data_IF_311716770085
#
_entry.id   IF_311716770085
#
_cell.length_a   1.000
_cell.length_b   1.000
_cell.length_c   1.000
_cell.angle_alpha   90.00
_cell.angle_beta   90.00
_cell.angle_gamma   90.00
#
_symmetry.space_group_name_H-M   'P 1'
#
loop_
_entity.id
_entity.type
_entity.pdbx_description
1 polymer ?
#
# COMPACT_ATOMS: atom_id res chain seq x y z
N UNK A 1 -15.71 11.12 7.12
CA UNK A 1 -14.40 11.19 6.43
C UNK A 1 -13.42 12.49 6.85
N UNK A 2 -13.85 13.53 7.38
CA UNK A 2 -12.84 14.81 7.83
C UNK A 2 -12.18 14.85 8.99
N UNK A 3 -12.91 13.81 10.19
CA UNK A 3 -12.60 13.79 11.19
C UNK A 3 -11.23 12.52 11.63
N UNK A 4 -11.62 11.97 10.18
CA UNK A 4 -10.57 10.97 10.46
C UNK A 4 -9.27 10.68 9.52
N UNK A 5 -9.44 12.02 8.09
CA UNK A 5 -8.45 12.91 7.91
C UNK A 5 -7.09 13.51 8.38
N UNK A 6 -8.14 14.06 9.76
CA UNK A 6 -7.69 15.34 10.70
C UNK A 6 -6.90 14.25 11.93
N UNK A 7 -6.77 12.93 11.91
CA UNK A 7 -6.49 11.95 13.02
C UNK A 7 -4.96 11.21 12.42
N UNK A 8 -5.63 11.14 10.87
CA UNK A 8 -4.45 10.53 10.05
C UNK A 8 -3.45 12.01 9.64
N UNK A 9 -3.21 13.27 9.43
CA UNK A 9 -2.43 13.89 10.23
C UNK A 9 -1.95 14.55 11.08
N UNK A 10 -2.25 14.66 12.04
CA UNK A 10 -2.31 14.32 13.88
C UNK A 10 -1.27 12.95 13.58
N UNK A 11 -1.62 11.64 13.17
CA UNK A 11 -0.55 10.90 13.76
C UNK A 11 0.86 10.69 12.73
N UNK A 12 0.68 11.10 11.81
CA UNK A 12 1.65 11.32 10.89
C UNK A 12 2.77 12.30 11.06
N UNK A 13 2.73 13.10 11.78
CA UNK A 13 3.51 13.87 12.71
C UNK A 13 4.23 13.50 13.75
N UNK A 14 3.42 12.77 14.37
CA UNK A 14 3.84 12.37 16.03
C UNK A 14 4.20 10.64 16.10
N UNK A 15 4.73 9.97 15.05
CA UNK A 15 4.83 8.50 14.92
C UNK A 15 6.39 8.66 13.88
N UNK A 16 7.05 7.81 14.75
CA UNK A 16 8.33 8.10 13.78
C UNK A 16 8.44 6.53 12.60
N UNK A 17 9.20 7.16 11.67
CA UNK A 17 9.40 6.23 10.10
C UNK A 17 9.42 4.66 10.56
N UNK A 18 7.88 4.04 9.89
CA UNK A 18 8.87 2.69 9.71
C UNK A 18 9.81 2.44 8.68
N UNK A 19 10.18 1.59 8.83
CA UNK A 19 11.08 0.75 8.02
C UNK A 19 11.05 1.44 6.85
N UNK A 20 9.96 0.78 6.09
CA UNK A 20 9.74 1.28 4.51
C UNK A 20 9.47 2.03 4.27
N UNK A 21 9.53 3.15 5.30
CA UNK A 21 9.03 4.57 4.77
C UNK A 21 10.21 5.26 4.70
N UNK A 22 11.12 5.06 5.51
CA UNK A 22 12.49 5.90 5.38
C UNK A 22 13.06 5.26 4.38
N UNK A 23 13.12 4.04 3.52
CA UNK A 23 13.50 3.43 2.65
C UNK A 23 12.82 4.14 1.10
N UNK A 24 11.43 4.30 1.82
CA UNK A 24 11.09 5.20 -0.06
C UNK A 24 11.78 6.86 0.34
N UNK A 25 11.71 7.07 1.46
CA UNK A 25 12.38 8.25 1.82
C UNK A 25 13.53 8.26 0.88
N UNK A 26 14.53 7.77 0.90
CA UNK A 26 15.65 7.36 0.20
C UNK A 26 15.36 7.26 -1.53
N UNK A 27 14.36 6.70 -1.67
CA UNK A 27 14.44 7.06 -3.13
C UNK A 27 13.65 8.42 -3.78
N UNK A 28 13.13 9.07 -2.73
CA UNK A 28 12.67 10.57 -3.04
C UNK A 28 13.90 11.73 -2.90
N UNK A 29 14.71 10.99 -2.40
CA UNK A 29 16.11 12.20 -2.75
C UNK A 29 16.46 11.61 -4.12
N UNK A 30 16.51 11.10 -4.85
CA UNK A 30 16.55 10.99 -6.25
C UNK A 30 15.53 10.08 -7.06
N UNK A 31 14.88 11.10 -7.98
CA UNK A 31 13.31 10.53 -8.32
C UNK A 31 13.99 10.53 -9.76
N UNK A 32 13.72 9.20 -10.27
CA UNK A 32 13.52 8.11 -10.87
C UNK A 32 12.17 7.40 -11.73
N UNK A 33 11.90 7.19 -12.97
CA UNK A 33 11.13 6.04 -13.62
C UNK A 33 10.69 4.61 -12.88
N UNK A 34 11.57 4.28 -12.33
CA UNK A 34 11.67 3.12 -11.57
C UNK A 34 12.98 3.04 -10.18
N UNK A 35 12.29 2.01 -9.41
CA UNK A 35 13.56 1.68 -8.55
C UNK A 35 13.61 0.19 -8.30
N UNK A 36 14.68 -0.27 -7.86
CA UNK A 36 14.77 -1.29 -7.77
C UNK A 36 13.51 -2.77 -7.48
N UNK A 37 12.98 -2.02 -6.11
CA UNK A 37 11.78 -3.07 -5.92
C UNK A 37 10.00 -2.90 -6.00
N UNK A 38 10.17 -1.17 -6.48
CA UNK A 38 8.81 -0.30 -6.48
C UNK A 38 9.13 0.61 -7.95
N UNK A 39 7.37 1.20 -8.04
CA UNK A 39 7.62 1.70 -9.56
C UNK A 39 7.85 2.96 -8.54
N UNK A 40 7.59 4.12 -9.47
CA UNK A 40 7.74 5.56 -9.07
C UNK A 40 6.88 6.74 -8.10
N UNK A 41 5.48 5.95 -7.94
CA UNK A 41 4.97 6.88 -7.60
C UNK A 41 4.61 7.03 -6.08
N UNK A 42 5.27 6.01 -5.31
CA UNK A 42 5.55 6.51 -4.00
C UNK A 42 6.69 7.51 -3.46
N UNK A 43 7.67 7.64 -4.00
CA UNK A 43 8.79 8.16 -4.19
C UNK A 43 8.26 9.41 -4.71
N UNK A 44 7.88 9.98 -5.63
CA UNK A 44 7.50 11.27 -6.32
C UNK A 44 6.48 12.02 -4.86
N UNK A 45 5.44 10.86 -4.41
CA UNK A 45 4.30 11.55 -3.19
C UNK A 45 5.28 11.95 -2.18
N UNK A 46 6.27 11.46 -1.40
CA UNK A 46 7.23 12.06 -0.77
C UNK A 46 8.26 13.12 -0.81
N UNK A 47 8.48 12.97 -2.16
CA UNK A 47 9.56 14.28 -3.00
C UNK A 47 8.63 15.59 -2.59
N UNK A 48 7.30 14.93 -3.22
CA UNK A 48 6.44 16.28 -3.17
C UNK A 48 6.32 16.86 -1.88
N UNK A 49 5.67 16.03 -0.91
CA UNK A 49 5.38 16.54 0.70
C UNK A 49 6.76 16.94 0.83
N UNK A 50 7.43 16.56 1.01
CA UNK A 50 8.75 17.17 1.89
C UNK A 50 9.09 18.04 1.51
N UNK A 51 8.99 18.72 0.48
CA UNK A 51 9.32 19.88 -0.36
C UNK A 51 8.40 20.76 -0.11
N UNK A 52 7.30 20.27 0.92
CA UNK A 52 5.85 21.51 1.49
C UNK A 52 6.50 21.84 3.48
N UNK A 53 6.92 20.18 3.72
CA UNK A 53 7.11 20.08 5.03
C UNK A 53 8.11 19.23 5.41
N UNK A 54 8.97 19.86 6.42
CA UNK A 54 10.19 18.48 7.26
C UNK A 54 9.61 17.18 7.29
N UNK A 55 10.58 16.52 8.01
CA UNK A 55 9.96 15.35 8.55
C UNK A 55 9.38 14.59 8.51
N UNK A 56 8.82 13.55 9.06
CA UNK A 56 7.68 12.20 9.21
C UNK A 56 6.41 13.09 8.61
N UNK A 57 6.03 14.18 8.89
CA UNK A 57 4.86 14.69 7.98
C UNK A 57 4.86 15.15 6.63
N UNK A 58 6.18 15.67 6.48
CA UNK A 58 6.67 15.56 4.88
C UNK A 58 6.29 14.28 4.18
N UNK A 59 7.31 13.45 4.77
CA UNK A 59 7.33 11.83 3.97
C UNK A 59 6.06 11.26 3.94
N UNK A 60 4.30 11.77 4.86
CA UNK A 60 3.37 11.59 5.07
C UNK A 60 2.01 12.15 4.48
N UNK A 61 2.37 13.37 4.44
CA UNK A 61 1.56 14.56 4.35
C UNK A 61 0.60 13.88 2.95
N UNK A 62 1.33 13.76 1.69
CA UNK A 62 -0.30 13.49 0.29
C UNK A 62 -1.13 11.80 0.69
N UNK A 63 0.07 10.86 1.55
CA UNK A 63 -0.53 9.67 1.75
C UNK A 63 -1.69 10.03 2.95
N UNK A 64 -1.78 10.85 3.47
CA UNK A 64 -2.97 11.19 4.38
C UNK A 64 -3.94 11.79 3.62
N UNK A 65 -3.45 12.08 3.14
CA UNK A 65 -4.79 12.77 1.80
C UNK A 65 -5.91 12.04 1.02
N UNK A 66 -4.92 10.59 0.40
CA UNK A 66 -4.94 9.96 -0.75
C UNK A 66 -6.11 9.37 0.07
N UNK A 67 -6.42 8.75 1.58
CA UNK A 67 -7.40 8.03 2.07
C UNK A 67 -8.65 8.63 1.82
N UNK A 68 -9.16 9.83 2.49
CA UNK A 68 -10.80 10.26 2.06
C UNK A 68 -10.86 10.25 1.09
N UNK A 69 -9.71 10.92 0.07
CA UNK A 69 -10.41 10.64 -1.36
C UNK A 69 -10.23 9.24 -2.27
N UNK A 70 -9.52 8.51 -1.89
CA UNK A 70 -10.41 7.06 -2.12
C UNK A 70 -11.72 6.50 -1.97
N UNK A 71 -11.64 6.63 -0.56
CA UNK A 71 -13.30 6.57 -0.03
C UNK A 71 -14.39 7.47 -0.38
N UNK A 72 -14.20 8.60 -0.93
CA UNK A 72 -15.01 9.58 -0.90
C UNK A 72 -15.41 8.87 -2.89
N UNK A 73 -14.36 8.79 -3.67
CA UNK A 73 -14.68 8.38 -4.98
C UNK A 73 -14.98 6.54 -4.88
N UNK A 74 -14.97 5.81 -4.19
CA UNK A 74 -15.23 4.58 -4.27
C UNK A 74 -16.78 4.91 -3.36
N UNK A 75 -17.44 5.33 -2.55
CA UNK A 75 -18.57 5.85 -2.01
C UNK A 75 -19.45 6.29 -3.77
N UNK A 76 -18.63 7.56 -4.32
CA UNK A 76 -19.24 7.76 -5.42
C UNK A 76 -20.00 6.77 -6.57
N UNK A 77 -19.20 5.42 -6.62
CA UNK A 77 -19.19 4.07 -7.26
C UNK A 77 -20.39 3.60 -7.18
N UNK A 78 -20.33 3.22 -5.14
CA UNK A 78 -20.98 2.55 -4.77
C UNK A 78 -22.64 2.89 -4.58
N UNK A 79 -22.94 3.71 -4.36
CA UNK A 79 -23.81 4.43 -3.51
C UNK A 79 -25.06 4.64 -4.32
N UNK A 80 -26.20 4.06 -3.90
CA UNK A 80 -27.50 4.06 -4.29
C UNK A 80 -27.60 5.55 -4.38
N UNK A 81 -28.74 5.38 -5.53
CA UNK A 81 -29.51 6.54 -5.43
C UNK A 81 -30.35 7.46 -4.56
N UNK A 82 -31.07 6.15 -3.54
CA UNK A 82 -31.53 6.53 -2.60
C UNK A 82 -31.15 6.75 -1.37
N UNK A 83 -29.65 6.78 -1.09
CA UNK A 83 -28.89 6.41 -0.16
C UNK A 83 -29.06 7.91 0.93
N UNK A 84 -29.16 7.67 2.05
CA UNK A 84 -29.68 8.89 3.38
C UNK A 84 -28.10 9.03 4.37
N UNK A 85 -28.20 9.77 4.56
CA UNK A 85 -27.19 10.07 5.69
C UNK A 85 -27.32 8.79 6.55
N UNK A 86 -27.65 8.26 7.20
CA UNK A 86 -27.08 6.48 7.93
C UNK A 86 -26.61 5.74 7.15
N UNK A 87 -26.81 5.63 5.73
CA UNK A 87 -26.38 4.35 4.75
C UNK A 87 -24.61 5.33 5.06
N UNK A 88 -24.56 6.71 4.56
CA UNK A 88 -23.24 7.21 4.43
C UNK A 88 -22.14 7.32 5.67
N UNK A 89 -22.65 6.87 7.02
CA UNK A 89 -22.54 6.67 8.40
C UNK A 89 -22.54 5.50 8.27
N UNK A 90 -22.74 4.32 8.24
CA UNK A 90 -22.63 3.04 7.51
C UNK A 90 -21.40 2.62 7.01
N UNK A 91 -21.19 3.36 5.91
CA UNK A 91 -20.19 3.56 5.01
C UNK A 91 -18.86 3.58 5.59
N UNK A 92 -18.93 4.44 6.02
CA UNK A 92 -17.65 5.54 7.00
C UNK A 92 -17.01 4.33 8.13
N UNK A 93 -18.43 3.82 9.12
CA UNK A 93 -18.44 2.77 9.94
C UNK A 93 -17.24 1.85 9.96
N UNK A 94 -17.93 1.15 8.26
CA UNK A 94 -17.60 -0.05 8.12
C UNK A 94 -15.76 0.23 8.19
N UNK A 95 -15.97 1.44 6.53
CA UNK A 95 -14.40 1.66 5.92
C UNK A 95 -13.54 2.28 7.40
N UNK A 96 -13.85 2.91 8.30
CA UNK A 96 -13.10 2.71 9.41
C UNK A 96 -12.35 2.20 10.75
N UNK A 97 -13.61 1.22 10.84
CA UNK A 97 -13.63 -0.47 11.36
C UNK A 97 -12.82 -1.34 11.08
N UNK A 98 -12.30 -0.96 9.73
CA UNK A 98 -11.25 -2.30 8.76
C UNK A 98 -9.33 -1.48 8.80
N UNK A 99 -9.13 -2.46 9.70
CA UNK A 99 -7.81 -1.96 9.95
C UNK A 99 -6.51 -2.00 9.41
N UNK A 100 -6.29 -2.64 8.45
CA UNK A 100 -5.45 -2.52 6.87
C UNK A 100 -5.30 -0.89 6.77
N UNK A 101 -7.04 -0.41 6.88
CA UNK A 101 -7.48 1.01 6.16
C UNK A 101 -6.96 2.12 6.69
N UNK A 102 -6.59 1.86 8.66
CA UNK A 102 -6.82 3.03 9.22
C UNK A 102 -5.03 2.79 9.26
N UNK A 103 -4.39 1.56 9.27
CA UNK A 103 -2.40 1.69 9.02
C UNK A 103 -2.14 2.83 8.01
N UNK A 104 -2.62 1.95 6.45
CA UNK A 104 -2.18 2.29 5.26
C UNK A 104 -3.25 3.81 4.99
N UNK A 105 -3.82 4.41 5.96
CA UNK A 105 -4.59 5.97 5.71
C UNK A 105 -3.57 6.94 5.97
N UNK A 106 -2.32 6.64 6.68
CA UNK A 106 -1.31 7.58 7.14
C UNK A 106 -0.05 7.11 6.57
N UNK A 107 0.52 5.91 6.34
CA UNK A 107 2.15 5.56 6.74
C UNK A 107 2.53 5.51 4.99
N UNK A 108 3.33 6.06 4.94
CA UNK A 108 3.82 6.25 3.12
C UNK A 108 4.77 4.96 2.76
N UNK A 109 4.00 4.23 2.07
CA UNK A 109 3.86 3.06 1.48
C UNK A 109 3.13 3.27 -0.06
N UNK A 110 3.52 2.03 -0.86
CA UNK A 110 2.74 1.96 -2.35
C UNK A 110 1.41 1.51 -2.18
N UNK A 111 0.99 1.04 -1.10
CA UNK A 111 -0.25 0.49 -1.36
C UNK A 111 -1.73 2.10 -0.93
N UNK A 112 -1.02 2.79 -0.49
CA UNK A 112 -1.96 4.30 -0.71
C UNK A 112 -2.32 4.35 -1.77
N UNK A 113 -1.39 5.63 -2.70
CA UNK A 113 -1.01 5.45 -4.21
C UNK A 113 -1.96 4.61 -5.05
N UNK A 114 -1.81 3.19 -4.62
CA UNK A 114 -2.33 1.46 -5.18
C UNK A 114 -4.02 2.01 -5.09
N UNK A 115 -4.49 2.17 -3.67
CA UNK A 115 -5.86 2.14 -3.27
C UNK A 115 -7.02 3.45 -4.18
N UNK A 116 -5.86 4.28 -4.22
CA UNK A 116 -6.49 5.87 -5.03
C UNK A 116 -6.46 5.59 -6.30
N UNK A 117 -5.49 4.79 -7.27
CA UNK A 117 -5.45 4.51 -8.48
C UNK A 117 -6.08 3.21 -8.97
N UNK A 118 -6.47 2.58 -8.06
CA UNK A 118 -7.73 1.43 -7.86
C UNK A 118 -9.30 2.05 -8.08
N UNK A 119 -9.44 2.75 -7.12
CA UNK A 119 -10.85 3.78 -6.89
C UNK A 119 -11.16 4.53 -8.35
N UNK A 120 -9.58 4.89 -9.00
CA UNK A 120 -10.11 6.02 -10.18
C UNK A 120 -10.52 5.05 -11.42
N UNK A 121 -9.61 3.90 -11.29
CA UNK A 121 -9.91 2.94 -12.37
C UNK A 121 -11.17 1.99 -12.16
N UNK A 122 -11.62 1.45 -10.71
CA UNK A 122 -12.87 1.35 -11.21
C UNK A 122 -14.11 2.30 -11.29
N UNK A 123 -13.78 3.93 -10.92
CA UNK A 123 -14.68 5.08 -11.19
C UNK A 123 -14.63 5.17 -12.84
N UNK A 124 -13.21 5.01 -13.55
CA UNK A 124 -13.19 5.36 -15.03
C UNK A 124 -13.57 3.85 -15.76
N UNK A 125 -13.34 2.83 -15.30
CA UNK A 125 -14.38 1.68 -15.34
C UNK A 125 -15.58 1.27 -15.93
N UNK A 126 -16.00 1.82 -14.74
CA UNK A 126 -17.95 2.12 -14.63
C UNK A 126 -18.29 3.02 -15.83
N UNK A 127 -17.71 4.03 -16.12
CA UNK A 127 -18.06 4.91 -16.88
C UNK A 127 -17.32 4.46 -18.85
N UNK A 128 -16.85 3.37 -18.63
CA UNK A 128 -16.13 2.98 -19.52
C UNK A 128 -17.43 1.84 -19.73
N UNK A 129 -18.11 1.11 -18.79
CA UNK A 129 -19.17 -0.07 -19.48
C UNK A 129 -20.61 0.85 -19.57
N UNK A 130 -20.40 2.02 -18.76
CA UNK A 130 -21.80 2.79 -19.13
C UNK A 130 -21.76 3.47 -20.48
N UNK A 131 -20.72 3.48 -21.24
CA UNK A 131 -20.82 4.19 -22.35
C UNK A 131 -19.87 5.50 -22.89
N UNK A 132 -19.75 6.08 -21.68
CA UNK A 132 -19.41 7.33 -21.23
C UNK A 132 -18.35 7.84 -22.91
N UNK A 133 -18.44 8.76 -22.95
CA UNK A 133 -17.56 9.35 -23.94
C UNK A 133 -16.22 9.76 -23.48
N UNK A 134 -15.13 9.18 -24.09
CA UNK A 134 -13.94 9.56 -23.35
C UNK A 134 -13.69 9.06 -22.08
N UNK A 135 -14.22 7.63 -21.87
CA UNK A 135 -13.95 6.87 -20.85
C UNK A 135 -12.82 6.07 -21.00
N UNK A 136 -12.37 5.69 -21.86
CA UNK A 136 -11.43 4.55 -21.99
C UNK A 136 -10.23 5.39 -22.18
N UNK A 137 -10.13 6.65 -22.50
CA UNK A 137 -8.93 7.39 -21.96
C UNK A 137 -8.25 7.54 -20.72
N UNK A 138 -9.64 8.03 -20.03
CA UNK A 138 -9.35 7.68 -18.70
C UNK A 138 -9.05 6.35 -18.06
N UNK A 139 -9.77 5.30 -18.40
CA UNK A 139 -9.08 4.06 -17.93
C UNK A 139 -7.89 3.87 -18.47
N UNK A 140 -7.62 4.25 -19.69
CA UNK A 140 -5.87 4.07 -19.66
C UNK A 140 -5.03 4.35 -19.13
N UNK A 141 -5.38 5.95 -18.52
CA UNK A 141 -4.33 7.03 -17.33
C UNK A 141 -4.83 6.24 -16.23
N UNK A 142 -5.82 5.62 -15.75
CA UNK A 142 -5.97 5.61 -14.82
C UNK A 142 -4.91 3.83 -14.42
N UNK A 143 -5.18 3.02 -15.26
CA UNK A 143 -4.22 1.76 -15.34
C UNK A 143 -2.78 2.11 -15.55
N UNK A 144 -2.23 2.79 -16.05
CA UNK A 144 -1.24 3.55 -16.10
C UNK A 144 -0.60 4.43 -14.68
N UNK A 145 -1.33 4.91 -14.25
CA UNK A 145 -1.15 5.13 -12.82
C UNK A 145 -0.79 4.47 -11.54
N UNK A 146 -2.05 3.55 -11.56
CA UNK A 146 -1.99 1.97 -10.82
C UNK A 146 -1.11 0.95 -10.73
N UNK A 147 0.20 1.37 -12.36
CA UNK A 147 0.76 0.71 -12.19
C UNK A 147 2.42 1.31 -11.72
N UNK A 148 2.06 2.29 -11.80
CA UNK A 148 3.31 3.32 -11.64
C UNK A 148 3.35 3.21 -10.10
N UNK A 149 1.81 3.04 -9.31
CA UNK A 149 1.80 3.06 -7.63
C UNK A 149 2.40 1.44 -7.22
N UNK A 150 1.65 0.26 -7.95
CA UNK A 150 2.11 -0.65 -7.21
C UNK A 150 2.00 -1.84 -8.91
N UNK A 151 2.86 -2.74 -8.58
CA UNK A 151 2.78 -3.89 -9.62
C UNK A 151 1.38 -4.91 -9.62
N UNK A 152 0.92 -4.80 -8.59
CA UNK A 152 -0.55 -5.86 -7.83
C UNK A 152 -1.14 -5.16 -8.59
N UNK A 153 -1.49 -3.59 -9.34
CA UNK A 153 -2.29 -3.19 -10.17
C UNK A 153 -2.94 -3.60 -10.90
N UNK A 154 -1.55 -4.70 -11.96
CA UNK A 154 -2.03 -5.22 -12.73
C UNK A 154 -2.92 -6.43 -12.82
N UNK A 155 -3.23 -6.75 -11.31
CA UNK A 155 -4.41 -7.86 -10.87
C UNK A 155 -5.61 -7.57 -10.63
N UNK A 156 -5.52 -6.42 -10.41
CA UNK A 156 -6.69 -5.32 -10.59
C UNK A 156 -7.72 -5.19 -12.22
N UNK A 157 -6.92 -4.67 -12.71
CA UNK A 157 -7.01 -5.05 -14.15
C UNK A 157 -7.49 -6.14 -15.07
N UNK A 158 -6.55 -6.85 -15.04
CA UNK A 158 -6.82 -8.38 -14.81
C UNK A 158 -8.38 -9.13 -14.64
N UNK A 159 -8.57 -9.02 -13.17
CA UNK A 159 -9.66 -9.14 -12.28
C UNK A 159 -10.90 -8.58 -12.95
N UNK A 160 -10.70 -7.44 -12.98
CA UNK A 160 -11.89 -6.78 -13.27
C UNK A 160 -12.22 -7.18 -14.75
N UNK A 161 -11.63 -7.08 -15.61
CA UNK A 161 -12.03 -7.59 -17.06
C UNK A 161 -11.99 -9.18 -17.04
N UNK A 162 -11.46 -9.57 -16.29
CA UNK A 162 -12.04 -11.54 -16.28
C UNK A 162 -13.30 -11.49 -15.41
N UNK A 163 -14.04 -10.40 -14.91
CA UNK A 163 -15.53 -10.59 -14.22
C UNK A 163 -16.56 -10.13 -15.00
N UNK A 164 -15.81 -9.44 -16.86
CA UNK A 164 -16.95 -9.15 -17.23
C UNK A 164 -17.40 -9.73 -18.36
N UNK A 165 -18.25 -9.34 -19.12
CA UNK A 165 -19.23 -10.26 -20.02
C UNK A 165 -18.24 -9.90 -21.27
N UNK A 166 -18.12 -11.46 -22.46
CA UNK A 166 -17.47 -11.30 -22.94
C UNK A 166 -17.27 -10.08 -24.04
N UNK A 167 -18.48 -9.83 -24.56
CA UNK A 167 -19.16 -8.50 -25.07
C UNK A 167 -17.65 -7.56 -25.08
N UNK A 168 -17.21 -7.29 -23.66
CA UNK A 168 -16.32 -5.83 -23.46
C UNK A 168 -15.44 -6.01 -24.33
N UNK A 169 -14.74 -7.28 -24.52
CA UNK A 169 -13.63 -7.75 -25.14
C UNK A 169 -13.98 -7.21 -26.61
N UNK A 170 -14.68 -7.21 -27.74
CA UNK A 170 -15.16 -6.69 -28.53
C UNK A 170 -14.84 -5.12 -29.11
N UNK A 171 -14.87 -4.09 -27.95
CA UNK A 171 -15.36 -2.84 -27.72
C UNK A 171 -13.70 -2.50 -28.53
N UNK A 172 -13.30 -2.06 -29.55
CA UNK A 172 -11.93 -1.49 -29.68
C UNK A 172 -11.41 0.12 -28.70
N UNK A 173 -12.66 0.40 -28.30
CA UNK A 173 -11.99 1.35 -27.31
C UNK A 173 -11.09 0.81 -25.86
N UNK A 174 -11.69 -0.36 -25.54
CA UNK A 174 -11.30 -1.31 -24.40
C UNK A 174 -9.10 -1.42 -24.95
N UNK A 175 -8.73 -1.62 -26.15
CA UNK A 175 -7.52 -2.02 -26.40
C UNK A 175 -6.93 -0.07 -26.59
N UNK A 176 -7.50 0.40 -26.90
CA UNK A 176 -7.54 2.28 -27.09
C UNK A 176 -7.04 2.39 -25.89
N UNK A 177 -7.62 2.15 -24.83
CA UNK A 177 -6.81 1.92 -23.20
C UNK A 177 -5.94 1.31 -22.60
N UNK A 178 -5.43 0.14 -23.41
CA UNK A 178 -4.56 -0.41 -23.12
C UNK A 178 -3.26 0.15 -24.05
N UNK A 179 -3.78 0.84 -24.56
CA UNK A 179 -2.39 1.26 -25.68
C UNK A 179 -2.17 2.50 -24.82
N UNK A 180 -3.29 3.82 -24.38
CA UNK A 180 -2.96 4.71 -24.12
C UNK A 180 -2.18 4.56 -22.38
N UNK A 181 -2.19 3.46 -21.52
CA UNK A 181 -1.53 2.80 -20.20
C UNK A 181 -0.05 2.41 -20.69
N UNK A 182 -0.08 2.14 -22.12
CA UNK A 182 1.40 1.41 -22.87
C UNK A 182 2.35 2.56 -22.65
N UNK A 183 1.36 3.53 -23.84
CA UNK A 183 2.32 5.13 -23.88
C UNK A 183 2.71 5.71 -22.67
N UNK A 184 1.93 5.58 -21.76
CA UNK A 184 2.13 6.55 -20.66
C UNK A 184 3.24 5.69 -19.60
N UNK A 185 3.53 4.38 -19.74
CA UNK A 185 4.46 3.33 -19.03
C UNK A 185 6.07 3.50 -19.92
N UNK A 186 5.91 4.08 -20.82
CA UNK A 186 7.28 4.10 -21.83
C UNK A 186 8.20 5.02 -20.78
N UNK A 187 8.21 5.87 -20.23
CA UNK A 187 9.87 6.15 -19.46
C UNK A 187 10.12 4.74 -18.13
N UNK A 188 9.23 4.44 -17.32
CA UNK A 188 9.06 3.25 -17.18
C UNK A 188 9.59 2.16 -17.37
N UNK A 189 9.31 1.81 -18.57
CA UNK A 189 9.91 0.62 -19.22
C UNK A 189 11.07 0.89 -19.97
N UNK A 190 11.58 2.07 -20.70
CA UNK A 190 12.90 2.76 -21.05
C UNK A 190 13.77 2.38 -19.47
N UNK A 191 13.57 2.90 -18.41
CA UNK A 191 14.15 2.80 -17.07
C UNK A 191 14.62 1.34 -16.55
N UNK A 192 13.80 0.26 -16.83
CA UNK A 192 13.31 -1.15 -16.40
C UNK A 192 14.59 -1.77 -17.55
N UNK A 193 14.53 -1.14 -19.11
CA UNK A 193 15.63 -1.95 -19.90
C UNK A 193 17.29 -1.25 -19.77
N UNK A 194 17.17 0.05 -19.10
CA UNK A 194 18.69 0.84 -18.63
C UNK A 194 19.06 -0.42 -17.47
N UNK A 195 18.35 -0.74 -16.63
CA UNK A 195 18.67 -1.09 -15.51
C UNK A 195 18.45 -3.20 -15.44
N UNK A 196 18.44 -3.61 -16.75
CA UNK A 196 18.01 -4.99 -16.87
C UNK A 196 17.02 -5.64 -15.98
N UNK A 197 15.91 -4.98 -16.54
CA UNK A 197 14.67 -5.70 -16.12
C UNK A 197 14.91 -6.02 -14.32
N UNK A 198 14.96 -4.83 -13.70
CA UNK A 198 15.77 -5.61 -12.55
C UNK A 198 14.88 -5.74 -11.33
N UNK A 199 13.54 -4.65 -11.54
CA UNK A 199 12.40 -4.80 -10.89
C UNK A 199 11.47 -6.27 -10.91
N UNK A 200 10.98 -6.03 -12.16
CA UNK A 200 10.57 -7.18 -12.65
C UNK A 200 10.80 -8.64 -12.51
N UNK A 201 12.19 -8.79 -12.81
CA UNK A 201 13.49 -9.63 -12.05
C UNK A 201 13.28 -10.20 -10.70
N UNK A 202 13.01 -9.20 -10.10
CA UNK A 202 12.77 -9.09 -8.63
C UNK A 202 11.57 -10.26 -8.04
N UNK A 203 10.55 -9.49 -8.86
CA UNK A 203 8.91 -9.74 -8.64
C UNK A 203 8.31 -11.08 -9.16
N UNK A 204 8.99 -11.13 -10.31
CA UNK A 204 8.94 -12.63 -10.89
C UNK A 204 9.58 -14.09 -10.72
N UNK A 205 10.97 -14.32 -10.31
CA UNK A 205 11.91 -14.63 -10.14
C UNK A 205 12.76 -14.72 -8.76
N UNK A 206 12.98 -13.26 -8.21
CA UNK A 206 14.14 -13.01 -7.05
C UNK A 206 13.42 -13.36 -5.65
N UNK A 207 12.14 -13.22 -5.45
CA UNK A 207 11.41 -12.90 -4.32
C UNK A 207 10.87 -14.51 -3.84
N UNK A 208 11.20 -15.16 -2.92
CA UNK A 208 11.37 -16.63 -2.03
C UNK A 208 10.77 -17.34 -2.96
N UNK A 209 11.56 -18.49 -2.70
CA UNK A 209 11.47 -19.81 -3.38
C UNK A 209 10.77 -20.91 -2.38
N UNK A 210 10.84 -20.53 -0.95
CA UNK A 210 10.75 -22.11 -0.32
C UNK A 210 9.56 -21.97 0.62
N UNK A 211 8.80 -23.16 0.01
CA UNK A 211 7.69 -23.26 0.76
C UNK A 211 7.68 -23.29 2.16
N UNK A 212 7.27 -22.86 3.13
CA UNK A 212 6.89 -23.46 4.67
C UNK A 212 5.50 -23.18 5.19
N UNK A 213 4.88 -24.78 5.63
CA UNK A 213 3.26 -24.27 6.00
C UNK A 213 2.69 -23.42 6.68
N UNK A 214 3.73 -22.67 8.07
CA UNK A 214 3.22 -21.65 8.72
C UNK A 214 3.14 -20.26 7.51
N UNK A 215 3.01 -20.34 6.38
CA UNK A 215 2.78 -19.23 5.43
C UNK A 215 1.10 -18.84 5.18
N UNK A 216 0.70 -20.49 4.66
CA UNK A 216 -0.62 -20.43 4.79
C UNK A 216 -1.32 -19.91 6.51
N UNK A 217 -0.49 -20.82 7.45
CA UNK A 217 -1.61 -20.25 8.56
C UNK A 217 -1.74 -18.57 9.38
N UNK A 218 -0.21 -18.59 8.62
CA UNK A 218 -0.07 -16.72 8.75
C UNK A 218 -0.95 -15.94 7.95
N UNK A 219 -0.98 -16.61 6.74
CA UNK A 219 -1.50 -15.20 5.75
C UNK A 219 -3.50 -15.79 6.12
N UNK A 220 -3.87 -17.15 6.47
CA UNK A 220 -5.07 -17.00 6.88
C UNK A 220 -5.48 -16.18 8.23
N UNK A 221 -4.54 -16.43 9.23
CA UNK A 221 -4.82 -15.49 10.32
C UNK A 221 -5.10 -13.71 9.91
N UNK A 222 -3.65 -13.38 9.38
CA UNK A 222 -3.54 -11.90 8.73
C UNK A 222 -5.10 -11.75 8.14
N UNK A 223 -5.15 -12.21 7.14
CA UNK A 223 -6.74 -11.77 6.72
C UNK A 223 -7.77 -11.24 7.91
N UNK A 224 -7.60 -12.47 8.87
CA UNK A 224 -8.80 -12.28 9.71
C UNK A 224 -8.30 -10.78 10.72
N UNK A 225 -7.33 -10.71 11.01
CA UNK A 225 -6.91 -8.90 11.83
C UNK A 225 -7.52 -8.49 10.46
N UNK A 226 -6.53 -8.00 9.65
CA UNK A 226 -6.40 -7.18 8.16
C UNK A 226 -8.28 -6.78 8.15
N UNK A 227 -9.03 -7.86 7.93
CA UNK A 227 -10.36 -7.33 7.51
C UNK A 227 -11.35 -7.08 8.49
N UNK A 228 -10.90 -7.15 9.88
CA UNK A 228 -11.35 -7.09 10.95
C UNK A 228 -12.54 -8.45 11.40
N UNK A 229 -11.83 -9.03 12.30
CA UNK A 229 -12.27 -10.63 12.93
C UNK A 229 -14.06 -10.74 12.99
N UNK A 230 -14.22 -9.30 13.81
CA UNK A 230 -15.42 -9.31 13.95
C UNK A 230 -17.16 -9.41 12.06
N UNK A 231 -16.03 -9.03 11.36
CA UNK A 231 -16.61 -8.77 10.15
C UNK A 231 -16.71 -9.71 9.27
N UNK A 232 -15.56 -10.39 9.44
CA UNK A 232 -15.20 -11.59 8.70
C UNK A 232 -16.25 -12.33 8.33
N UNK A 233 -16.87 -13.07 9.34
CA UNK A 233 -18.13 -14.19 8.90
C UNK A 233 -19.18 -13.69 7.99
N UNK A 234 -19.63 -11.66 8.17
CA UNK A 234 -19.94 -11.57 7.29
C UNK A 234 -19.91 -11.05 6.15
N UNK A 235 -18.83 -11.05 6.10
CA UNK A 235 -18.38 -10.42 4.60
C UNK A 235 -18.40 -12.37 3.76
N UNK A 236 -18.83 -13.58 3.98
CA UNK A 236 -19.03 -14.70 3.51
C UNK A 236 -19.97 -14.24 3.01
N UNK A 237 -20.89 -14.21 4.58
CA UNK A 237 -22.55 -14.14 4.25
C UNK A 237 -22.81 -13.05 3.15
N UNK A 238 -22.08 -11.76 3.51
CA UNK A 238 -22.77 -10.96 2.26
C UNK A 238 -22.18 -11.33 0.79
N UNK A 239 -21.27 -11.74 0.73
CA UNK A 239 -20.53 -12.46 -0.46
C UNK A 239 -21.49 -13.24 -1.32
N UNK A 240 -21.81 -14.42 -0.64
CA UNK A 240 -23.31 -15.13 -0.98
C UNK A 240 -24.23 -14.01 -1.57
N UNK A 241 -24.67 -13.37 -0.83
CA UNK A 241 -26.06 -13.47 -0.76
C UNK A 241 -26.19 -12.06 -1.86
N UNK A 242 -25.17 -11.13 -1.93
CA UNK A 242 -25.66 -9.72 -2.75
C UNK A 242 -25.31 -10.35 -4.29
N UNK A 243 -26.74 -10.54 -5.11
CA UNK A 243 -25.92 -10.41 -6.13
C UNK A 243 -25.77 -9.42 -7.15
N UNK A 244 -25.11 -9.06 -8.25
CA UNK A 244 -24.56 -8.30 -8.90
C UNK A 244 -24.98 -7.72 -10.06
N UNK A 245 -25.60 -6.82 -10.29
CA UNK A 245 -26.71 -6.22 -11.49
C UNK A 245 -25.46 -5.75 -12.64
N UNK A 246 -24.20 -5.28 -12.31
CA UNK A 246 -24.22 -4.81 -13.38
C UNK A 246 -22.13 -5.24 -13.58
N UNK A 247 -21.35 -4.35 -14.54
CA UNK A 247 -20.48 -4.75 -14.45
C UNK A 247 -19.72 -4.52 -13.52
N UNK A 248 -19.58 -3.65 -13.12
CA UNK A 248 -18.70 -2.99 -11.66
C UNK A 248 -19.01 -3.55 -10.54
N UNK A 249 -19.96 -3.83 -10.45
CA UNK A 249 -20.22 -4.69 -9.60
C UNK A 249 -20.25 -5.98 -9.64
N UNK A 250 -20.03 -7.21 -10.81
CA UNK A 250 -18.93 -7.95 -11.19
C UNK A 250 -17.71 -8.27 -10.33
N UNK A 251 -17.03 -6.69 -11.22
CA UNK A 251 -15.82 -6.65 -10.67
C UNK A 251 -15.59 -6.49 -9.26
N UNK A 252 -16.42 -5.70 -8.63
CA UNK A 252 -16.33 -5.71 -7.31
C UNK A 252 -16.60 -6.88 -6.40
N UNK A 253 -17.08 -7.67 -6.49
CA UNK A 253 -17.39 -9.08 -5.78
C UNK A 253 -16.22 -9.96 -6.87
N UNK A 254 -16.03 -10.55 -7.47
CA UNK A 254 -14.58 -11.14 -7.83
C UNK A 254 -13.50 -10.87 -7.81
N UNK A 255 -12.77 -9.07 -7.56
CA UNK A 255 -11.70 -9.06 -7.26
C UNK A 255 -11.06 -9.81 -6.08
N UNK A 256 -12.09 -9.32 -4.39
CA UNK A 256 -11.84 -9.95 -3.42
C UNK A 256 -11.21 -11.33 -3.41
N UNK A 257 -12.62 -12.01 -4.03
CA UNK A 257 -12.15 -13.54 -4.36
C UNK A 257 -10.47 -13.61 -4.53
N UNK A 258 -10.71 -12.94 -5.94
CA UNK A 258 -9.35 -13.76 -6.94
C UNK A 258 -8.47 -13.05 -6.46
N UNK A 259 -8.32 -11.52 -5.61
CA UNK A 259 -6.63 -11.51 -5.27
C UNK A 259 -7.08 -12.57 -3.89
N UNK A 260 -7.80 -12.72 -2.64
CA UNK A 260 -7.59 -14.11 -1.74
C UNK A 260 -6.75 -15.21 -2.33
N UNK A 261 -7.47 -16.26 -3.30
CA UNK A 261 -6.94 -17.02 -3.64
C UNK A 261 -5.87 -16.73 -4.33
N UNK A 262 -5.73 -15.76 -4.89
CA UNK A 262 -4.17 -15.96 -6.21
C UNK A 262 -3.01 -15.96 -5.30
N UNK A 263 -3.38 -14.88 -3.56
CA UNK A 263 -2.06 -14.89 -2.97
C UNK A 263 -1.91 -15.88 -1.75
N UNK A 264 -3.34 -16.52 -1.49
CA UNK A 264 -3.25 -17.96 -1.28
C UNK A 264 -2.43 -19.14 -1.63
N UNK A 265 -2.37 -19.10 -3.38
CA UNK A 265 -1.79 -20.15 -3.77
C UNK A 265 -0.45 -19.46 -4.32
N UNK A 266 -0.20 -17.96 -4.21
CA UNK A 266 1.39 -17.51 -3.41
C UNK A 266 2.20 -18.26 -1.99
N UNK A 267 1.36 -18.01 -1.41
CA UNK A 267 1.97 -19.27 -0.05
C UNK A 267 2.52 -20.50 -0.08
N UNK A 268 2.25 -20.83 -1.07
CA UNK A 268 3.26 -22.32 -1.67
C UNK A 268 4.42 -21.74 -1.81
N UNK A 269 4.74 -20.86 -2.41
CA UNK A 269 6.44 -20.16 -3.05
C UNK A 269 6.75 -19.38 -1.72
N UNK A 270 6.33 -18.76 -1.13
CA UNK A 270 7.12 -18.22 0.22
C UNK A 270 6.03 -17.16 0.94
N UNK A 271 6.27 -16.51 1.90
CA UNK A 271 5.46 -15.69 2.82
C UNK A 271 4.90 -14.51 2.28
N UNK A 272 3.48 -14.49 2.39
CA UNK A 272 2.87 -12.84 1.70
C UNK A 272 2.68 -12.05 2.73
N UNK A 273 2.89 -10.98 2.24
CA UNK A 273 2.75 -9.47 3.73
C UNK A 273 1.13 -9.21 3.90
N UNK A 274 0.59 -8.92 4.46
CA UNK A 274 -1.06 -8.97 4.85
C UNK A 274 -1.41 -7.92 3.68
N UNK A 275 -1.04 -6.73 3.84
CA UNK A 275 -1.02 -5.66 2.61
C UNK A 275 -1.00 -5.85 1.21
N UNK A 276 -0.83 -6.93 0.73
CA UNK A 276 -0.82 -7.48 -0.38
C UNK A 276 -2.38 -7.49 -1.37
N UNK A 277 -3.30 -7.76 -0.25
CA UNK A 277 -4.96 -8.05 -0.56
C UNK A 277 -5.73 -6.42 0.18
N UNK A 278 -4.68 -5.61 0.00
CA UNK A 278 -5.70 -4.98 0.12
C UNK A 278 -6.70 -4.07 -0.73
N UNK A 279 -6.37 -4.27 -1.95
CA UNK A 279 -7.66 -4.24 -2.88
C UNK A 279 -8.80 -4.49 -2.51
N UNK A 280 -9.10 -5.79 -2.44
CA UNK A 280 -9.93 -6.94 -1.82
C UNK A 280 -10.99 -5.88 -0.98
N UNK A 281 -10.37 -5.31 0.01
CA UNK A 281 -11.09 -4.01 0.76
C UNK A 281 -12.68 -3.24 0.09
N UNK A 282 -12.08 -3.12 -1.07
CA UNK A 282 -13.27 -2.60 -1.51
C UNK A 282 -14.50 -3.11 -2.08
N UNK A 283 -14.20 -4.25 -2.70
CA UNK A 283 -15.31 -5.71 -2.77
C UNK A 283 -16.35 -5.87 -1.74
N UNK A 284 -15.35 -6.39 -0.60
CA UNK A 284 -16.03 -6.50 0.44
C UNK A 284 -16.55 -5.59 1.21
N UNK A 285 -15.86 -4.24 1.13
CA UNK A 285 -17.04 -3.23 1.43
C UNK A 285 -18.37 -3.25 0.64
N UNK A 286 -18.07 -3.31 -0.34
CA UNK A 286 -19.30 -3.13 -1.01
C UNK A 286 -20.53 -4.09 -1.01
N UNK A 287 -19.96 -5.21 -0.73
CA UNK A 287 -20.72 -6.37 -0.52
C UNK A 287 -21.58 -6.28 0.65
N UNK A 288 -20.55 -6.31 1.70
CA UNK A 288 -21.03 -5.77 3.46
C UNK A 288 -21.96 -4.69 3.67
N UNK A 289 -21.74 -3.63 3.27
CA UNK A 289 -22.24 -2.65 3.04
C UNK A 289 -23.74 -2.57 2.06
N UNK A 290 -24.10 -3.19 1.13
CA UNK A 290 -25.00 -3.53 0.41
C UNK A 290 -25.72 -4.65 1.15
N UNK A 291 -25.42 -5.40 1.48
CA UNK A 291 -25.99 -6.29 2.30
C UNK A 291 -26.90 -6.23 3.34
N UNK A 292 -25.66 -5.08 4.51
CA UNK A 292 -26.23 -4.75 6.15
C UNK A 292 -27.29 -3.57 5.87
N UNK A 293 -27.14 -2.76 4.68
CA UNK A 293 -28.56 -1.92 4.08
C UNK A 293 -29.69 -2.60 4.06
N UNK A 294 -30.04 -3.51 3.22
CA UNK A 294 -31.49 -4.45 3.80
C UNK A 294 -31.19 -5.46 5.04
N UNK A 295 -30.54 -5.52 5.57
CA UNK A 295 -30.14 -6.27 7.28
C UNK A 295 -30.64 -5.64 8.59
N UNK A 296 -31.29 -5.04 8.92
CA UNK A 296 -31.44 -3.61 9.77
C UNK A 296 -30.61 -4.49 11.18
N UNK A 297 -30.78 -5.95 11.43
CA UNK A 297 -30.05 -6.84 12.85
C UNK A 297 -28.72 -6.83 12.28
N UNK A 298 -28.00 -6.84 11.12
CA UNK A 298 -26.90 -6.72 10.87
C UNK A 298 -26.31 -5.58 10.64
N UNK A 299 -26.64 -4.79 10.36
CA UNK A 299 -26.41 -3.44 10.19
C UNK A 299 -26.08 -2.87 12.26
N UNK A 300 -27.27 -3.09 12.99
CA UNK A 300 -27.03 -2.90 14.32
C UNK A 300 -25.48 -3.64 14.96
N UNK A 301 -25.39 -4.83 14.61
CA UNK A 301 -24.26 -5.26 15.04
C UNK A 301 -22.91 -4.91 14.63
N UNK A 302 -23.00 -4.75 13.27
CA UNK A 302 -21.62 -3.61 12.58
C UNK A 302 -21.08 -2.45 13.14
N UNK A 303 -22.27 -1.60 13.16
CA UNK A 303 -22.35 -0.47 13.98
C UNK A 303 -21.53 -0.42 15.61
N UNK A 304 -22.18 -1.50 16.52
CA UNK A 304 -21.48 -2.06 17.65
C UNK A 304 -20.35 -2.24 17.72
N UNK A 305 -20.08 -3.29 16.68
CA UNK A 305 -19.10 -4.21 16.72
C UNK A 305 -17.54 -2.84 16.38
N UNK A 306 -18.32 -2.05 15.08
CA UNK A 306 -17.30 -0.71 15.06
C UNK A 306 -17.00 -0.17 15.94
N UNK A 307 -17.78 0.56 16.29
CA UNK A 307 -17.40 1.15 17.70
C UNK A 307 -16.34 0.75 18.51
N UNK A 308 -16.13 -0.95 18.95
CA UNK A 308 -15.48 -1.51 19.50
C UNK A 308 -14.08 -1.61 19.21
N UNK A 309 -14.13 -1.67 17.81
CA UNK A 309 -12.91 -1.76 17.21
C UNK A 309 -12.18 -0.51 16.74
N UNK A 310 -13.02 1.11 16.74
CA UNK A 310 -12.41 2.07 16.75
C UNK A 310 -11.78 2.26 17.88
N UNK A 311 -12.50 1.98 19.33
CA UNK A 311 -11.85 2.25 20.19
C UNK A 311 -10.25 1.61 20.43
N UNK A 312 -10.80 0.21 20.27
CA UNK A 312 -9.10 -0.54 20.05
C UNK A 312 -8.08 0.10 19.71
N UNK A 313 -8.35 0.72 17.65
CA UNK A 313 -7.67 1.06 16.80
C UNK A 313 -7.22 2.73 17.66
N UNK A 314 -8.51 3.43 18.33
CA UNK A 314 -7.57 4.80 18.91
C UNK A 314 -6.63 4.27 20.10
N UNK A 315 -6.99 3.21 21.28
CA UNK A 315 -5.86 2.88 21.88
C UNK A 315 -4.24 2.39 21.58
N UNK A 316 -4.55 1.50 19.99
CA UNK A 316 -3.05 1.18 19.47
C UNK A 316 -2.55 2.71 18.99
N UNK A 317 -3.53 3.62 18.41
CA UNK A 317 -2.68 4.82 18.00
C UNK A 317 -2.30 5.86 18.84
N UNK A 318 -3.09 5.49 19.86
CA UNK A 318 -1.62 6.54 21.14
C UNK A 318 -0.98 5.78 21.72
N UNK A 319 -0.68 4.43 21.55
CA UNK A 319 0.40 3.33 22.15
C UNK A 319 1.36 3.87 20.80
N UNK A 320 1.15 4.01 20.02
CA UNK A 320 2.02 4.26 18.36
C UNK A 320 2.42 5.49 18.90
N UNK A 321 1.84 6.72 19.50
CA UNK A 321 2.55 7.86 19.71
C UNK A 321 3.66 7.90 20.97
N UNK A 322 2.79 7.36 21.86
CA UNK A 322 3.62 7.74 23.30
C UNK A 322 4.37 6.39 23.46
N UNK A 323 3.83 5.52 23.49
CA UNK A 323 4.58 4.25 23.61
C UNK A 323 4.89 4.12 25.46
N UNK A 324 3.83 4.21 26.12
CA UNK A 324 3.70 4.04 27.54
C UNK A 324 4.04 2.51 27.92
N UNK A 325 4.15 1.22 27.24
CA UNK A 325 4.31 0.03 27.22
C UNK A 325 5.71 -0.23 27.24
N UNK A 326 6.81 0.56 26.53
CA UNK A 326 7.95 0.07 26.37
C UNK A 326 8.42 -0.67 25.37
N UNK A 327 7.42 -0.95 24.07
CA UNK A 327 7.40 -1.76 23.02
C UNK A 327 8.57 -1.45 22.05
N UNK A 328 9.52 -2.78 22.00
CA UNK A 328 10.57 -2.17 20.93
C UNK A 328 10.16 -2.69 19.03
N UNK A 329 9.93 -1.94 19.09
CA UNK A 329 9.41 -2.08 17.43
C UNK A 329 9.84 -0.87 16.70
N UNK A 330 9.55 -1.02 15.22
CA UNK A 330 10.19 -0.01 13.84
C UNK A 330 10.19 1.63 13.96
N UNK A 331 8.97 1.95 14.49
CA UNK A 331 8.38 2.90 14.74
C UNK A 331 8.48 3.59 16.20
N UNK A 332 9.71 3.29 16.99
CA UNK A 332 9.90 3.90 18.10
C UNK A 332 11.25 4.25 18.60
N UNK A 333 11.85 5.59 19.17
CA UNK A 333 12.80 4.86 19.95
C UNK A 333 14.25 5.40 18.69
N UNK A 334 13.97 5.80 17.34
CA UNK A 334 14.48 5.88 16.64
C UNK A 334 15.76 7.13 16.47
N UNK A 335 14.99 8.19 16.77
CA UNK A 335 15.86 9.98 16.99
C UNK A 335 16.87 8.82 18.05
N UNK A 336 16.86 8.50 19.32
CA UNK A 336 18.03 8.21 20.42
C UNK A 336 18.70 6.96 19.56
N UNK A 337 17.89 6.18 18.96
CA UNK A 337 19.41 5.15 18.66
C UNK A 337 19.74 5.06 17.38
N UNK A 338 19.22 6.23 16.83
CA UNK A 338 20.70 6.79 15.74
C UNK A 338 21.17 7.65 15.98
N UNK A 339 21.09 8.40 16.41
CA UNK A 339 21.47 9.57 17.58
C UNK A 339 22.63 9.12 18.25
N UNK A 340 22.54 8.06 18.57
CA UNK A 340 23.94 7.66 19.47
C UNK A 340 25.19 7.06 18.66
N UNK A 341 24.37 6.17 17.54
CA UNK A 341 25.40 5.71 16.31
C UNK A 341 26.29 7.40 15.76
N UNK A 342 25.21 8.04 15.50
CA UNK A 342 25.74 9.17 14.91
C UNK A 342 27.04 9.68 15.70
N UNK A 343 26.65 10.26 17.31
CA UNK A 343 28.21 10.24 17.77
C UNK A 343 28.95 9.53 17.85
N UNK A 344 28.69 8.16 17.97
CA UNK A 344 30.26 7.29 17.95
C UNK A 344 30.78 7.49 16.38
N UNK A 345 30.07 7.56 15.40
CA UNK A 345 30.35 7.95 14.39
C UNK A 345 31.31 9.24 14.08
N UNK A 346 31.02 10.69 14.81
CA UNK A 346 31.89 11.45 15.08
C UNK A 346 32.23 11.99 13.28
N UNK A 347 31.04 12.02 12.69
CA UNK A 347 31.12 12.77 11.74
C UNK A 347 31.39 12.02 10.25
N UNK A 348 31.79 10.15 10.69
CA UNK A 348 32.76 10.00 9.32
C UNK A 348 31.42 8.94 8.77
N UNK A 349 30.60 8.34 7.66
CA UNK A 349 30.10 7.96 7.10
C UNK A 349 30.10 6.36 8.08
N UNK A 350 28.59 5.71 8.00
CA UNK A 350 28.29 4.64 8.66
C UNK A 350 27.74 3.72 8.03
N UNK A 351 28.65 2.88 7.40
CA UNK A 351 28.16 1.41 6.60
C UNK A 351 27.40 0.35 7.26
N UNK A 352 26.32 -0.04 7.16
CA UNK A 352 25.55 -0.87 7.21
C UNK A 352 25.65 -1.89 6.43
N UNK A 353 25.92 -3.43 7.41
CA UNK A 353 26.37 -4.68 6.50
C UNK A 353 25.07 -5.34 6.50
N UNK A 354 24.00 -5.17 7.38
CA UNK A 354 22.22 -5.64 6.95
C UNK A 354 21.35 -4.41 7.47
N UNK A 355 20.88 -4.57 6.87
CA UNK A 355 19.27 -3.62 7.32
C UNK A 355 19.62 -2.70 6.24
N UNK A 356 19.07 -2.81 4.58
CA UNK A 356 18.72 -1.37 4.22
C UNK A 356 17.98 -0.46 4.40
N UNK A 357 16.64 -0.94 5.46
CA UNK A 357 16.09 0.37 6.30
C UNK A 357 16.38 1.00 6.92
N UNK A 358 17.56 0.12 8.12
CA UNK A 358 18.33 0.75 9.19
C UNK A 358 19.16 1.61 8.59
N UNK A 359 20.21 1.57 7.71
CA UNK A 359 20.77 2.55 6.88
C UNK A 359 19.93 4.01 6.26
N UNK A 360 18.59 3.51 5.74
CA UNK A 360 17.72 4.73 5.09
C UNK A 360 17.36 5.77 6.32
N UNK A 361 17.15 4.49 7.57
CA UNK A 361 16.32 5.68 9.06
C UNK A 361 17.67 6.20 9.31
N UNK A 362 18.91 5.46 9.64
CA UNK A 362 20.33 6.75 9.99
C UNK A 362 19.93 7.46 9.25
N UNK A 363 20.15 7.80 8.07
CA UNK A 363 20.16 8.89 6.94
C UNK A 363 19.06 9.84 7.46
N UNK A 364 17.98 9.82 7.56
CA UNK A 364 16.53 10.48 7.95
C UNK A 364 16.84 11.35 8.86
N UNK A 365 16.72 10.52 10.16
CA UNK A 365 17.04 10.71 11.59
C UNK A 365 18.66 11.80 11.75
N UNK A 366 19.32 11.41 11.31
CA UNK A 366 20.66 12.51 11.82
C UNK A 366 21.35 13.00 10.52
N UNK A 367 20.66 13.09 9.32
CA UNK A 367 21.22 13.57 8.34
C UNK A 367 22.65 12.96 7.62
N UNK A 368 23.23 12.38 8.39
CA UNK A 368 24.37 11.48 8.36
C UNK A 368 24.69 10.37 6.93
N UNK A 369 25.82 10.49 6.56
CA UNK A 369 26.06 9.63 5.31
C UNK A 369 26.14 8.32 5.74
N UNK A 370 25.26 7.49 5.16
CA UNK A 370 24.90 6.24 4.73
C UNK A 370 25.03 5.52 3.86
N UNK A 371 25.48 4.05 4.04
CA UNK A 371 25.40 2.92 2.89
C UNK A 371 25.28 1.75 3.25
N UNK A 372 24.04 1.11 2.66
CA UNK A 372 23.97 -0.23 2.81
C UNK A 372 24.73 -1.18 1.57
N UNK A 373 25.66 -2.22 2.81
CA UNK A 373 26.69 -2.98 2.09
C UNK A 373 25.93 -3.89 1.14
N UNK A 374 26.41 -4.32 -0.30
CA UNK A 374 25.48 -5.37 -0.66
C UNK A 374 26.37 -6.67 0.02
N UNK A 375 25.38 -7.99 0.27
CA UNK A 375 25.46 -8.91 1.13
C UNK A 375 25.25 -10.21 0.75
N UNK A 376 25.93 -11.55 -0.08
CA UNK A 376 25.26 -12.52 -0.25
C UNK A 376 24.28 -13.35 0.47
N UNK A 377 24.22 -12.68 1.79
CA UNK A 377 22.91 -13.48 2.99
C UNK A 377 22.17 -12.18 2.53
N UNK A 378 22.03 -11.64 1.71
CA UNK A 378 20.91 -10.19 1.98
C UNK A 378 20.41 -9.95 1.03
N UNK A 379 19.24 -9.63 0.55
CA UNK A 379 18.65 -9.06 -0.73
C UNK A 379 19.41 -8.09 -1.43
N UNK A 380 19.27 -7.99 -2.78
CA UNK A 380 19.34 -7.09 -3.05
C UNK A 380 18.21 -5.62 -3.11
N UNK A 381 18.81 -4.67 -3.31
CA UNK A 381 18.38 -3.43 -2.75
C UNK A 381 18.46 -2.08 -3.64
N UNK A 382 17.91 -0.83 -2.97
CA UNK A 382 17.82 0.05 -4.06
C UNK A 382 19.59 1.08 -3.97
N UNK A 383 20.22 0.55 -2.68
CA UNK A 383 21.29 1.22 -2.41
C UNK A 383 22.38 0.92 -3.30
N UNK A 384 22.38 -0.32 -3.53
CA UNK A 384 23.51 -1.04 -5.32
C UNK A 384 23.19 -0.73 -6.69
N UNK A 385 21.84 0.45 -6.61
CA UNK A 385 21.54 0.92 -8.02
C UNK A 385 21.90 2.78 -7.88
N UNK A 386 21.92 3.40 -6.60
CA UNK A 386 22.16 5.15 -6.47
C UNK A 386 23.59 4.70 -5.93
N UNK A 387 24.52 4.01 -5.87
CA UNK A 387 25.64 4.28 -4.86
C UNK A 387 27.05 3.11 -5.24
N UNK A 388 27.73 2.84 -5.20
CA UNK A 388 28.51 2.26 -5.35
C UNK A 388 29.60 2.10 -3.87
N UNK A 389 30.36 1.49 -3.05
CA UNK A 389 30.77 1.55 -2.19
C UNK A 389 32.41 1.81 -2.27
N UNK A 390 32.55 2.17 -3.65
CA UNK A 390 34.13 3.19 -4.43
C UNK A 390 33.89 4.27 -3.95
N UNK A 391 32.97 4.93 -3.33
CA UNK A 391 32.92 6.24 -3.07
C UNK A 391 33.45 6.52 -1.61
N UNK A 392 33.91 5.55 -0.75
CA UNK A 392 34.65 5.19 0.22
C UNK A 392 35.61 5.31 0.82
N UNK A 393 36.41 4.61 -0.71
CA UNK A 393 37.72 4.29 -0.82
C UNK A 393 38.68 5.37 -0.15
N UNK A 394 39.34 4.78 0.61
CA UNK A 394 40.03 5.59 1.09
C UNK A 394 39.93 6.64 2.43
N UNK A 395 38.51 6.29 2.86
CA UNK A 395 38.06 7.17 3.97
C UNK A 395 37.88 6.29 5.36
N UNK A 396 37.84 6.86 6.20
CA UNK A 396 37.92 6.09 7.62
C UNK A 396 35.83 5.72 7.64
N UNK A 397 35.34 4.84 7.84
CA UNK A 397 34.24 4.53 7.95
C UNK A 397 33.71 3.62 9.05
N UNK A 398 32.96 4.29 9.91
CA UNK A 398 32.15 3.06 11.01
C UNK A 398 31.10 1.98 10.59
N UNK A 399 31.54 1.15 10.64
CA UNK A 399 30.97 0.30 10.06
C UNK A 399 29.64 -0.60 11.38
N UNK A 400 28.85 -1.06 11.19
CA UNK A 400 27.64 -1.12 11.80
C UNK A 400 27.14 -3.31 11.22
N UNK A 401 27.52 -3.55 12.40
CA UNK A 401 27.07 -5.24 12.02
C UNK A 401 25.60 -5.69 13.43
N UNK A 402 25.09 -6.57 12.99
CA UNK A 402 24.60 -7.26 14.06
C UNK A 402 25.06 -8.39 14.66
N UNK A 403 26.01 -8.96 14.32
CA UNK A 403 27.11 -9.88 15.10
C UNK A 403 27.86 -9.28 15.45
N UNK A 404 28.33 -10.18 16.96
CA UNK A 404 29.93 -9.78 17.02
C UNK A 404 30.49 -10.73 15.67
N UNK A 405 31.30 -10.27 14.99
CA UNK A 405 32.35 -10.74 14.55
C UNK A 405 33.49 -10.27 15.31
N UNK A 406 33.86 -10.75 16.13
CA UNK A 406 35.02 -11.27 17.13
C UNK A 406 36.31 -11.99 16.24
#
# INVERSE_FOLDING_TARGET
>A
LGVWGICNLFQAGFTELANDEAYYHMFAENISWGYFDHPPMTALLVWLGEHLFGGEFGVRFFFTLLQPLYLFVFWRIIRPSDADRRDAGLFVMLSAATLMLQLYGFIAVPDGPLMMTAALFLLTFKWFTEGRRAAWLWMGVAMALMAYSKYHGALVVLFALAATPPRVFLRPTLYLSGAVALLLLVPHFVWQYEHDWASLAYHLAGRNSVFRPNYVAEYLLNLLVVFNPFFVPLYVKAWIAVKPQNAVERALRFIPAAFIVFFLLSTLRGYVQPQWVIVAVFGLLYTLFTYARRHPRTRRYLMRMGWVTLALIALTRLVMIFNPLGIRYEVFDNRTSYGEIAEIADGRPVVFRHGYAVAAKYAFYTGGEAYCQPNIRYRTHQWQFRDDDTRFAGREVLVETPYDEA
#
